data_IF_417706431766
#
_entry.id   IF_417706431766
#
_cell.length_a   1.000
_cell.length_b   1.000
_cell.length_c   1.000
_cell.angle_alpha   90.00
_cell.angle_beta   90.00
_cell.angle_gamma   90.00
#
_symmetry.space_group_name_H-M   'P 1'
#
loop_
_entity.id
_entity.type
_entity.pdbx_description
1 polymer ?
#
# COMPACT_ATOMS: atom_id res chain seq x y z
N UNK A 1 -32.98 -8.10 28.33
CA UNK A 1 -32.34 -9.34 27.84
C UNK A 1 -30.96 -9.05 27.38
N UNK A 2 -30.23 -9.71 28.23
CA UNK A 2 -28.11 -9.41 27.82
C UNK A 2 -28.20 -11.16 27.16
N UNK A 3 -28.43 -10.86 26.00
CA UNK A 3 -27.19 -12.05 24.87
C UNK A 3 -25.92 -11.90 25.83
N UNK A 4 -25.45 -12.63 26.17
CA UNK A 4 -23.77 -13.39 26.37
C UNK A 4 -23.25 -13.80 25.56
N UNK A 5 -22.97 -13.93 24.45
CA UNK A 5 -22.49 -14.57 23.23
C UNK A 5 -20.79 -15.26 24.32
N UNK A 6 -20.51 -16.35 24.19
CA UNK A 6 -19.34 -16.31 24.98
C UNK A 6 -18.47 -17.58 23.50
N UNK A 7 -17.36 -16.81 23.09
CA UNK A 7 -16.60 -17.48 21.81
C UNK A 7 -15.52 -17.66 22.67
N UNK A 8 -15.15 -19.11 22.85
CA UNK A 8 -13.47 -19.83 22.87
C UNK A 8 -12.54 -19.64 21.65
N UNK A 9 -11.75 -19.58 21.51
CA UNK A 9 -10.73 -19.70 20.54
C UNK A 9 -9.57 -20.00 20.86
N UNK A 10 -8.82 -21.31 20.30
CA UNK A 10 -7.95 -21.73 20.99
C UNK A 10 -7.00 -22.17 19.36
N UNK A 11 -6.23 -21.34 19.07
CA UNK A 11 -5.75 -21.81 17.50
C UNK A 11 -3.81 -21.75 18.17
N UNK A 12 -3.18 -22.77 17.44
CA UNK A 12 -1.81 -22.92 17.46
C UNK A 12 -1.32 -22.58 16.24
N UNK A 13 -0.40 -21.54 16.90
CA UNK A 13 0.35 -20.41 15.82
C UNK A 13 1.73 -20.72 15.84
N UNK A 14 2.45 -20.84 14.97
CA UNK A 14 4.28 -20.99 14.69
C UNK A 14 4.59 -20.00 13.92
N UNK A 15 5.66 -19.11 14.21
CA UNK A 15 6.41 -18.43 13.00
C UNK A 15 7.52 -18.55 12.98
N UNK A 16 8.61 -18.61 12.04
CA UNK A 16 9.99 -18.71 12.21
C UNK A 16 11.02 -18.15 10.91
N UNK A 17 12.14 -18.10 11.14
CA UNK A 17 12.90 -17.16 9.75
C UNK A 17 14.29 -18.32 9.66
N UNK A 18 14.63 -18.88 8.78
CA UNK A 18 15.91 -19.19 7.97
C UNK A 18 16.25 -18.46 7.08
N UNK A 19 17.85 -17.98 7.47
CA UNK A 19 18.78 -16.99 6.70
C UNK A 19 19.71 -17.80 5.79
N UNK A 20 20.15 -17.77 4.78
CA UNK A 20 21.64 -18.22 4.69
C UNK A 20 22.12 -17.07 3.85
N UNK A 21 23.44 -16.68 4.69
CA UNK A 21 24.08 -15.52 4.10
C UNK A 21 25.34 -15.74 3.63
N UNK A 22 26.03 -15.24 2.22
CA UNK A 22 27.17 -15.43 1.33
C UNK A 22 27.84 -14.07 1.00
N UNK A 23 28.60 -13.55 2.22
CA UNK A 23 29.62 -12.79 2.16
C UNK A 23 30.74 -12.88 1.02
N UNK A 24 31.41 -11.88 0.12
CA UNK A 24 32.04 -11.76 -0.53
C UNK A 24 33.07 -10.38 -0.59
N UNK A 25 33.93 -9.99 -1.11
CA UNK A 25 34.92 -8.90 -1.30
C UNK A 25 33.78 -7.80 -1.66
N UNK A 26 32.94 -7.96 -2.52
CA UNK A 26 32.06 -6.93 -3.30
C UNK A 26 30.88 -6.89 -2.55
N UNK A 27 30.19 -7.06 -1.58
CA UNK A 27 28.89 -7.60 -0.97
C UNK A 27 28.15 -8.47 -0.29
N UNK A 28 26.82 -8.85 0.05
CA UNK A 28 26.68 -9.98 0.77
C UNK A 28 25.04 -10.24 -0.07
N UNK A 29 25.39 -11.66 0.03
CA UNK A 29 23.65 -12.08 -1.21
C UNK A 29 22.96 -12.80 0.13
N UNK A 30 21.96 -13.02 0.22
CA UNK A 30 21.58 -13.89 1.08
C UNK A 30 20.22 -14.46 0.71
N UNK A 31 19.84 -15.38 0.97
CA UNK A 31 18.36 -16.23 0.47
C UNK A 31 17.81 -16.19 2.51
N UNK A 32 15.93 -16.04 1.94
CA UNK A 32 15.85 -16.11 3.08
C UNK A 32 14.22 -16.72 2.91
N UNK A 33 13.68 -17.96 3.85
CA UNK A 33 12.56 -18.32 4.23
C UNK A 33 12.03 -18.30 5.35
N UNK A 34 10.77 -17.48 5.58
CA UNK A 34 10.28 -17.16 6.50
C UNK A 34 8.57 -17.24 6.77
N UNK A 35 8.12 -17.80 7.54
CA UNK A 35 6.84 -17.78 7.92
C UNK A 35 6.29 -16.73 8.93
N UNK A 36 5.21 -16.28 9.20
CA UNK A 36 4.64 -15.04 10.15
C UNK A 36 3.11 -15.24 9.65
N UNK A 37 2.55 -14.82 11.23
CA UNK A 37 1.07 -15.26 11.03
C UNK A 37 0.43 -14.02 11.38
N UNK A 38 -1.11 -13.74 11.33
CA UNK A 38 -2.04 -13.00 11.96
C UNK A 38 -2.47 -13.79 12.96
N UNK A 39 -2.99 -13.57 14.30
CA UNK A 39 -4.12 -14.16 14.96
C UNK A 39 -5.49 -13.90 14.56
N UNK A 40 -6.41 -15.14 14.62
CA UNK A 40 -7.70 -15.24 14.31
C UNK A 40 -8.25 -14.44 15.31
N UNK A 41 -9.83 -14.41 15.32
CA UNK A 41 -10.75 -13.37 16.31
C UNK A 41 -12.25 -13.74 16.06
N UNK A 42 -12.78 -12.34 16.97
CA UNK A 42 -14.42 -12.82 16.60
C UNK A 42 -14.88 -11.32 16.46
N UNK A 43 -15.65 -11.28 15.63
CA UNK A 43 -16.26 -9.82 15.20
C UNK A 43 -17.41 -9.99 16.06
N UNK A 44 -17.14 -8.45 16.91
CA UNK A 44 -17.45 -7.82 18.65
C UNK A 44 -19.13 -7.61 17.89
N UNK A 45 -19.49 -6.93 16.71
CA UNK A 45 -20.81 -6.93 16.50
C UNK A 45 -22.24 -7.93 16.46
N UNK A 46 -22.91 -7.94 16.94
CA UNK A 46 -24.07 -8.67 17.42
C UNK A 46 -24.96 -8.99 16.10
N UNK A 47 -25.06 -8.01 14.67
CA UNK A 47 -25.43 -7.60 13.67
C UNK A 47 -25.06 -8.93 13.07
N UNK A 48 -23.27 -9.52 13.01
CA UNK A 48 -22.79 -10.47 12.24
C UNK A 48 -23.33 -11.97 12.83
N UNK A 49 -23.94 -12.28 12.01
CA UNK A 49 -24.20 -14.24 12.43
C UNK A 49 -23.26 -14.89 13.00
N UNK A 50 -24.22 -15.43 13.98
CA UNK A 50 -23.12 -16.35 15.09
C UNK A 50 -22.17 -17.17 14.19
N UNK A 51 -22.20 -17.63 13.25
CA UNK A 51 -21.12 -18.48 12.36
C UNK A 51 -20.02 -17.79 11.01
N UNK A 52 -20.52 -16.50 11.18
CA UNK A 52 -19.57 -15.50 9.98
C UNK A 52 -19.05 -14.56 11.62
N UNK A 53 -19.30 -14.78 13.33
CA UNK A 53 -18.28 -13.68 14.24
C UNK A 53 -17.08 -14.23 13.86
N UNK A 54 -16.37 -15.61 14.06
CA UNK A 54 -15.15 -16.18 13.82
C UNK A 54 -14.44 -16.05 12.29
N UNK A 55 -13.00 -15.67 12.56
CA UNK A 55 -12.36 -15.54 12.02
C UNK A 55 -11.13 -16.09 12.27
N UNK A 56 -10.52 -17.07 11.02
CA UNK A 56 -9.02 -17.58 11.30
C UNK A 56 -7.97 -17.14 11.56
N UNK A 57 -6.93 -17.74 12.12
CA UNK A 57 -5.31 -17.42 11.48
C UNK A 57 -5.21 -17.12 10.55
N UNK A 58 -4.41 -16.18 9.82
CA UNK A 58 -4.13 -16.10 8.38
C UNK A 58 -2.43 -16.32 8.69
N UNK A 59 -2.07 -17.66 8.00
CA UNK A 59 -0.49 -17.20 7.91
C UNK A 59 0.06 -16.94 6.53
N UNK A 60 1.45 -16.64 6.19
CA UNK A 60 1.98 -16.18 5.34
C UNK A 60 3.66 -16.82 5.18
N UNK A 61 3.76 -17.46 3.96
CA UNK A 61 5.54 -17.75 3.53
C UNK A 61 6.15 -17.08 2.97
N UNK A 62 7.17 -16.14 3.32
CA UNK A 62 7.93 -15.11 2.26
C UNK A 62 9.10 -16.23 1.96
N UNK A 63 9.74 -16.08 0.96
CA UNK A 63 10.88 -16.62 0.51
C UNK A 63 11.67 -15.26 -0.47
N UNK A 64 12.61 -15.10 -0.20
CA UNK A 64 13.39 -14.01 -0.38
C UNK A 64 14.56 -14.11 -0.98
N UNK A 65 15.21 -13.87 -2.14
CA UNK A 65 16.69 -13.74 -2.65
C UNK A 65 17.24 -12.19 -3.03
N UNK A 66 17.93 -11.74 -2.01
CA UNK A 66 19.24 -10.09 -2.11
C UNK A 66 20.43 -10.27 -2.44
N UNK A 67 20.50 -9.24 -2.72
CA UNK A 67 21.99 -9.14 -2.76
C UNK A 67 21.76 -7.69 -2.02
N UNK A 68 22.94 -6.79 -1.12
CA UNK A 68 23.53 -5.69 -0.74
C UNK A 68 25.04 -5.51 -1.13
N UNK A 69 25.43 -4.71 -1.84
CA UNK A 69 26.71 -4.40 -2.09
C UNK A 69 26.79 -3.21 -2.35
N UNK A 70 28.31 -2.68 -2.47
CA UNK A 70 28.86 -1.97 -2.49
C UNK A 70 29.65 -1.60 -4.03
N UNK A 71 29.68 -0.35 -4.65
CA UNK A 71 30.28 -0.98 -6.42
C UNK A 71 30.67 1.03 -6.56
N UNK A 72 31.95 0.81 -7.37
CA UNK A 72 33.03 1.77 -7.73
C UNK A 72 33.61 2.95 -7.00
N UNK A 73 34.07 1.77 -5.64
CA UNK A 73 34.99 2.75 -4.98
C UNK A 73 34.13 3.08 -3.66
N UNK A 74 32.97 2.04 -3.10
CA UNK A 74 32.08 2.66 -2.36
C UNK A 74 31.24 3.72 -2.61
N UNK A 75 31.29 4.12 -3.52
CA UNK A 75 30.51 5.69 -4.59
C UNK A 75 29.19 5.15 -4.21
N UNK A 76 28.72 3.63 -4.88
CA UNK A 76 27.09 3.06 -4.67
C UNK A 76 26.52 1.98 -4.24
N UNK A 77 26.05 2.21 -3.15
CA UNK A 77 25.31 1.73 -1.99
C UNK A 77 24.10 0.97 -3.07
N UNK A 78 23.80 -0.22 -3.03
CA UNK A 78 23.05 -1.00 -3.70
C UNK A 78 22.70 -1.86 -2.89
N UNK A 79 20.92 -2.19 -3.06
CA UNK A 79 20.32 -3.59 -2.34
C UNK A 79 19.48 -3.71 -3.60
N UNK A 80 19.34 -4.88 -3.79
CA UNK A 80 18.12 -5.95 -4.39
C UNK A 80 17.52 -6.95 -3.54
N UNK A 81 16.33 -6.94 -4.03
CA UNK A 81 15.85 -8.52 -3.64
C UNK A 81 14.33 -8.39 -4.86
N UNK A 82 14.59 -10.12 -4.97
CA UNK A 82 12.77 -10.58 -5.41
C UNK A 82 12.46 -11.74 -4.50
N UNK A 83 11.20 -11.65 -4.45
CA UNK A 83 10.13 -12.07 -3.21
C UNK A 83 9.02 -12.93 -4.09
N UNK A 84 8.60 -13.68 -3.19
CA UNK A 84 7.42 -14.65 -3.53
C UNK A 84 6.97 -14.55 -1.85
N UNK A 85 5.56 -14.11 -1.76
CA UNK A 85 4.35 -14.28 -0.80
C UNK A 85 3.44 -15.32 -0.98
N UNK A 86 3.31 -16.31 -0.21
CA UNK A 86 1.91 -17.17 -0.27
C UNK A 86 1.38 -17.21 0.99
N UNK A 87 0.15 -16.20 0.88
CA UNK A 87 -0.62 -16.11 2.07
C UNK A 87 -1.93 -17.03 1.93
N UNK A 88 -2.24 -17.66 3.18
CA UNK A 88 -3.51 -18.66 3.65
C UNK A 88 -4.13 -17.92 4.03
N UNK A 89 -5.74 -18.41 4.40
CA UNK A 89 -6.68 -17.73 5.28
C UNK A 89 -6.51 -16.29 5.20
N UNK A 90 -6.55 -15.99 4.12
CA UNK A 90 -5.84 -13.71 4.27
C UNK A 90 -7.38 -13.77 4.82
N UNK A 91 -7.45 -12.27 5.68
CA UNK A 91 -8.36 -11.85 6.80
C UNK A 91 -8.76 -10.75 5.72
N UNK A 92 -9.85 -10.37 5.76
CA UNK A 92 -10.08 -9.51 4.54
C UNK A 92 -11.53 -8.82 5.65
N UNK A 93 -11.98 -7.52 4.97
CA UNK A 93 -13.18 -7.01 5.15
C UNK A 93 -14.17 -7.27 4.86
N UNK A 94 -15.37 -7.79 5.13
CA UNK A 94 -16.47 -7.29 4.18
C UNK A 94 -17.71 -6.87 5.00
N UNK A 95 -18.84 -6.51 4.51
CA UNK A 95 -20.18 -5.51 4.74
C UNK A 95 -21.05 -6.16 4.60
N UNK A 96 -22.02 -6.28 5.94
CA UNK A 96 -23.57 -7.05 5.54
C UNK A 96 -24.69 -5.72 5.13
N UNK A 97 -25.36 -5.76 4.85
CA UNK A 97 -26.40 -4.78 4.34
C UNK A 97 -27.48 -5.27 4.93
N UNK A 98 -27.54 -4.54 5.82
CA UNK A 98 -29.06 -4.81 6.69
C UNK A 98 -30.47 -3.29 6.46
N UNK A 99 -31.41 -4.22 5.63
CA UNK A 99 -32.52 -3.07 5.63
C UNK A 99 -33.01 -2.73 7.12
N UNK A 100 -33.41 -1.30 7.45
CA UNK A 100 -33.80 -1.02 8.70
C UNK A 100 -35.38 -1.34 8.90
N UNK A 101 -36.01 -0.88 7.76
CA UNK A 101 -37.28 -1.14 7.70
C UNK A 101 -37.61 -1.63 6.45
N UNK A 102 -38.47 -2.77 6.51
CA UNK A 102 -38.67 -4.07 5.79
C UNK A 102 -37.56 -4.21 4.72
N UNK A 103 -37.72 -4.55 3.17
CA UNK A 103 -36.46 -5.73 2.80
C UNK A 103 -35.88 -4.22 1.57
N UNK A 104 -36.07 -2.96 1.96
CA UNK A 104 -35.31 -1.63 1.58
C UNK A 104 -34.79 -1.13 2.17
N UNK A 105 -33.45 -0.13 1.57
CA UNK A 105 -32.60 1.14 2.03
C UNK A 105 -33.93 2.01 2.41
N UNK A 106 -33.90 2.51 3.82
CA UNK A 106 -32.55 2.78 4.59
C UNK A 106 -32.00 1.66 4.86
N UNK A 107 -30.63 1.47 4.93
CA UNK A 107 -29.81 0.11 5.15
C UNK A 107 -28.95 0.71 6.29
N UNK A 108 -28.32 -0.48 7.10
CA UNK A 108 -27.25 0.08 7.85
C UNK A 108 -26.06 -1.01 7.58
N UNK A 109 -24.92 -0.41 7.67
CA UNK A 109 -23.83 -1.37 6.79
C UNK A 109 -23.13 -1.79 8.39
N UNK A 110 -23.04 -3.07 8.52
CA UNK A 110 -21.92 -3.66 9.29
C UNK A 110 -20.54 -3.95 8.72
N UNK A 111 -20.08 -3.95 9.12
CA UNK A 111 -18.19 -4.47 9.03
C UNK A 111 -18.01 -5.16 9.59
N UNK A 112 -17.31 -6.61 8.97
CA UNK A 112 -16.75 -7.16 9.81
C UNK A 112 -15.51 -8.38 8.83
N UNK A 113 -15.31 -8.60 9.49
CA UNK A 113 -13.79 -9.52 9.30
C UNK A 113 -14.07 -10.91 8.88
N UNK A 114 -13.28 -11.91 7.31
CA UNK A 114 -13.80 -13.23 7.33
C UNK A 114 -12.49 -13.21 6.44
N UNK A 115 -12.17 -14.77 6.15
CA UNK A 115 -11.16 -14.94 5.62
C UNK A 115 -11.69 -15.44 4.33
N UNK A 116 -10.68 -14.80 3.29
CA UNK A 116 -10.23 -15.52 1.58
C UNK A 116 -9.32 -16.25 2.00
N UNK A 117 -9.91 -17.51 0.69
CA UNK A 117 -9.07 -18.20 0.90
C UNK A 117 -7.41 -17.98 0.96
N UNK A 118 -6.90 -17.70 -0.38
CA UNK A 118 -5.66 -17.33 -0.31
C UNK A 118 -5.19 -16.17 -1.60
N UNK A 119 -3.93 -15.97 -0.89
CA UNK A 119 -3.43 -14.74 -2.12
C UNK A 119 -2.00 -15.05 -2.35
N UNK A 120 -1.40 -14.47 -3.24
CA UNK A 120 -0.40 -14.27 -3.42
C UNK A 120 0.76 -13.48 -3.93
N UNK A 121 1.63 -13.04 -3.45
CA UNK A 121 2.48 -11.63 -3.83
C UNK A 121 3.83 -11.89 -4.41
N UNK A 122 4.08 -11.23 -5.40
CA UNK A 122 5.62 -11.73 -5.92
C UNK A 122 6.15 -10.27 -6.46
N UNK A 123 7.59 -10.36 -6.56
CA UNK A 123 8.36 -9.04 -7.02
C UNK A 123 9.37 -8.26 -6.94
N UNK A 124 9.83 -7.58 -6.92
CA UNK A 124 11.57 -7.03 -7.28
C UNK A 124 11.76 -5.74 -6.38
N UNK A 125 12.33 -5.33 -5.29
CA UNK A 125 12.38 -4.31 -4.49
C UNK A 125 14.56 -3.72 -5.06
N UNK A 126 14.06 -2.72 -5.29
CA UNK A 126 15.56 -2.12 -5.83
C UNK A 126 15.81 -0.77 -4.86
N UNK A 127 17.01 -0.82 -4.27
CA UNK A 127 17.47 0.80 -3.51
C UNK A 127 18.49 1.06 -3.67
N UNK A 128 18.89 2.15 -4.33
CA UNK A 128 20.46 2.86 -4.77
C UNK A 128 20.62 4.19 -4.43
N UNK A 129 21.74 4.41 -3.71
CA UNK A 129 22.56 5.50 -3.39
C UNK A 129 23.28 5.72 -4.25
N UNK A 130 24.13 6.97 -5.05
CA UNK A 130 25.00 6.99 -5.72
C UNK A 130 26.11 8.11 -5.28
N UNK A 131 27.33 8.37 -4.52
CA UNK A 131 27.83 9.54 -4.77
C UNK A 131 28.77 9.80 -5.81
N UNK A 132 28.01 10.17 -6.84
CA UNK A 132 28.57 10.56 -8.12
C UNK A 132 29.76 11.58 -8.46
N UNK A 133 29.82 12.29 -7.39
CA UNK A 133 31.32 13.26 -7.32
C UNK A 133 31.01 14.00 -5.82
N UNK A 134 31.83 15.01 -5.68
CA UNK A 134 32.14 15.51 -4.35
C UNK A 134 30.94 16.74 -4.04
N UNK A 135 29.73 16.93 -4.57
CA UNK A 135 28.88 17.91 -4.97
C UNK A 135 27.62 17.16 -5.79
N UNK A 136 27.46 15.90 -5.96
CA UNK A 136 26.46 15.43 -6.55
C UNK A 136 26.14 13.88 -6.26
N UNK A 137 24.83 13.98 -5.47
CA UNK A 137 24.49 12.70 -4.93
C UNK A 137 23.35 13.16 -5.72
N UNK A 138 22.82 11.03 -5.67
CA UNK A 138 21.52 10.47 -6.41
C UNK A 138 21.15 9.86 -5.76
N UNK A 139 20.01 9.47 -5.93
CA UNK A 139 19.33 8.14 -5.16
C UNK A 139 17.96 7.91 -6.62
N UNK A 140 17.81 6.36 -6.48
CA UNK A 140 17.08 5.29 -7.12
C UNK A 140 16.20 4.62 -5.99
N UNK A 141 14.97 4.44 -6.24
CA UNK A 141 14.10 3.20 -5.79
C UNK A 141 13.02 2.44 -6.64
N UNK A 142 13.17 1.37 -6.87
CA UNK A 142 11.91 0.79 -7.48
C UNK A 142 11.75 -0.02 -6.56
N UNK A 143 10.03 -0.63 -7.20
CA UNK A 143 9.26 -1.73 -6.47
C UNK A 143 8.87 -1.99 -7.72
N UNK A 144 8.76 -3.23 -8.12
CA UNK A 144 8.04 -3.95 -8.83
C UNK A 144 7.01 -5.09 -7.95
N UNK A 145 5.91 -4.95 -8.32
CA UNK A 145 4.90 -5.77 -7.51
C UNK A 145 3.65 -6.37 -8.34
N UNK A 146 3.46 -8.04 -8.58
CA UNK A 146 2.06 -8.70 -8.85
C UNK A 146 1.78 -9.12 -7.61
N UNK A 147 0.19 -9.10 -7.81
CA UNK A 147 -0.68 -9.49 -6.56
C UNK A 147 -1.51 -9.92 -7.27
N UNK A 148 -2.38 -10.89 -6.66
CA UNK A 148 -3.60 -11.79 -7.01
C UNK A 148 -4.19 -12.75 -5.96
N UNK A 149 -5.37 -12.46 -5.81
CA UNK A 149 -6.24 -13.58 -4.93
C UNK A 149 -6.23 -15.02 -5.85
N UNK A 150 -6.62 -15.94 -4.51
CA UNK A 150 -6.27 -17.53 -5.39
C UNK A 150 -7.33 -18.16 -4.73
N UNK A 151 -8.39 -18.35 -5.05
CA UNK A 151 -9.62 -19.10 -4.32
C UNK A 151 -10.25 -18.16 -3.62
N UNK A 152 -10.63 -16.65 -3.86
CA UNK A 152 -11.97 -15.93 -3.11
C UNK A 152 -13.04 -15.68 -3.75
N UNK A 153 -13.96 -16.21 -2.86
CA UNK A 153 -15.64 -16.18 -3.45
C UNK A 153 -16.11 -14.69 -2.43
N UNK A 154 -16.12 -13.46 -2.98
CA UNK A 154 -16.74 -12.16 -2.08
C UNK A 154 -18.44 -12.46 -2.00
N UNK A 155 -19.00 -12.63 -0.71
CA UNK A 155 -20.59 -12.78 -0.70
C UNK A 155 -20.86 -11.11 0.19
N UNK A 156 -20.05 -9.84 -0.44
CA UNK A 156 -20.56 -8.47 0.05
C UNK A 156 -21.57 -8.03 -1.68
N UNK A 157 -22.77 -7.80 -0.66
CA UNK A 157 -23.81 -7.40 -1.75
C UNK A 157 -23.64 -5.87 -2.05
N UNK A 158 -22.94 -5.16 -1.21
CA UNK A 158 -23.08 -3.67 -1.21
C UNK A 158 -22.07 -3.24 -2.70
N UNK A 159 -21.17 -4.08 -3.31
CA UNK A 159 -20.50 -3.68 -3.70
C UNK A 159 -20.04 -4.52 -5.41
N UNK A 160 -21.18 -5.79 -4.92
CA UNK A 160 -20.57 -6.91 -6.19
C UNK A 160 -21.23 -6.48 -7.58
N UNK A 161 -21.16 -6.69 -8.35
CA UNK A 161 -21.83 -6.16 -10.02
C UNK A 161 -22.99 -6.56 -9.50
N UNK A 162 -23.56 -5.39 -9.63
CA UNK A 162 -25.49 -5.37 -10.08
C UNK A 162 -26.19 -6.62 -10.72
N UNK A 163 -25.27 -6.95 -12.01
CA UNK A 163 -25.81 -7.66 -12.75
C UNK A 163 -25.78 -9.32 -12.61
N UNK A 164 -24.90 -9.19 -12.00
CA UNK A 164 -24.52 -11.23 -11.49
C UNK A 164 -24.79 -11.56 -10.31
N UNK A 165 -25.24 -10.76 -9.65
CA UNK A 165 -25.54 -11.18 -7.96
C UNK A 165 -24.52 -11.83 -7.25
N UNK A 166 -24.88 -11.82 -5.92
CA UNK A 166 -23.51 -12.94 -4.85
C UNK A 166 -23.79 -14.25 -4.71
N UNK A 167 -22.67 -15.24 -5.16
CA UNK A 167 -20.96 -14.74 -5.06
C UNK A 167 -20.43 -14.16 -5.85
N UNK A 168 -19.48 -12.88 -5.66
CA UNK A 168 -18.09 -12.61 -6.82
C UNK A 168 -16.58 -13.52 -6.51
N UNK A 169 -16.62 -14.02 -7.85
CA UNK A 169 -15.68 -14.34 -7.75
C UNK A 169 -14.41 -13.53 -8.14
N UNK A 170 -13.49 -13.94 -7.34
CA UNK A 170 -12.46 -12.84 -7.01
C UNK A 170 -10.90 -13.74 -8.01
N UNK A 171 -11.16 -14.99 -7.97
CA UNK A 171 -9.90 -14.99 -8.77
C UNK A 171 -8.71 -14.89 -9.84
N UNK A 172 -7.74 -14.44 -9.53
CA UNK A 172 -6.93 -13.53 -10.52
C UNK A 172 -7.18 -11.85 -10.23
N UNK A 173 -6.99 -11.50 -9.42
CA UNK A 173 -7.54 -9.88 -8.97
C UNK A 173 -6.69 -9.72 -8.18
N UNK A 174 -6.02 -8.66 -8.53
CA UNK A 174 -5.12 -7.66 -7.74
C UNK A 174 -5.65 -7.22 -5.71
N UNK A 175 -4.95 -7.84 -5.56
CA UNK A 175 -4.97 -7.04 -3.93
C UNK A 175 -5.15 -5.67 -3.87
N UNK A 176 -5.87 -5.61 -2.84
CA UNK A 176 -6.31 -3.54 -2.83
C UNK A 176 -4.56 -3.20 -2.01
N UNK A 177 -4.63 -1.78 -2.61
CA UNK A 177 -3.46 -0.93 -1.99
C UNK A 177 -2.19 -1.60 -2.85
N UNK A 178 -2.38 -2.29 -4.08
CA UNK A 178 -0.74 -3.10 -4.41
C UNK A 178 -0.44 -2.21 -6.03
N UNK A 179 0.25 -1.36 -6.28
CA UNK A 179 0.20 -0.74 -7.49
C UNK A 179 1.27 -1.41 -7.96
N UNK A 180 1.02 -2.18 -9.40
CA UNK A 180 2.38 -3.14 -9.74
C UNK A 180 3.79 -2.07 -9.92
N UNK A 181 4.21 -1.09 -10.27
CA UNK A 181 5.01 -0.23 -9.90
C UNK A 181 5.77 1.03 -8.71
N UNK A 182 6.33 0.99 -8.22
CA UNK A 182 6.37 2.46 -8.01
C UNK A 182 8.13 2.64 -7.86
N UNK A 183 8.12 4.13 -8.18
CA UNK A 183 9.76 4.52 -8.54
C UNK A 183 9.81 5.89 -8.14
N UNK A 184 11.11 5.92 -7.30
CA UNK A 184 11.46 7.25 -6.73
C UNK A 184 12.66 7.55 -7.34
N UNK A 185 13.35 8.76 -7.88
CA UNK A 185 14.75 9.03 -8.28
C UNK A 185 15.09 10.26 -8.08
N UNK A 186 15.82 10.66 -7.23
CA UNK A 186 16.21 11.93 -6.79
C UNK A 186 17.93 12.33 -7.23
N UNK A 187 18.28 13.92 -7.33
CA UNK A 187 19.36 13.96 -7.16
C UNK A 187 19.92 15.34 -6.06
N UNK A 188 20.38 15.46 -5.13
CA UNK A 188 21.27 17.05 -5.16
C UNK A 188 22.33 17.18 -5.06
N UNK A 189 22.22 18.59 -5.60
CA UNK A 189 23.17 19.15 -6.31
C UNK A 189 23.86 20.25 -5.73
N UNK A 190 25.23 20.36 -4.92
CA UNK A 190 26.02 21.41 -4.30
C UNK A 190 26.46 22.10 -5.09
N UNK A 191 26.32 23.43 -5.53
CA UNK A 191 27.15 24.04 -6.67
C UNK A 191 27.40 25.22 -5.84
N UNK A 192 28.08 26.26 -6.68
CA UNK A 192 28.78 27.76 -5.83
C UNK A 192 28.45 27.37 -5.01
N UNK A 193 29.52 26.62 -3.75
CA UNK A 193 29.57 26.83 -2.53
C UNK A 193 28.28 26.95 -1.41
N UNK A 194 27.89 27.79 -1.86
CA UNK A 194 26.31 27.84 -0.82
C UNK A 194 24.44 27.19 -1.39
N UNK A 195 24.72 26.54 -2.49
CA UNK A 195 23.78 26.88 -3.27
C UNK A 195 23.57 25.00 -2.88
N UNK A 196 22.43 24.57 -3.34
CA UNK A 196 21.89 23.35 -3.64
C UNK A 196 20.63 23.26 -4.43
N UNK A 197 20.97 22.27 -5.22
CA UNK A 197 19.54 22.32 -5.51
C UNK A 197 19.38 20.56 -5.44
N UNK A 198 18.01 20.08 -5.59
CA UNK A 198 17.83 19.54 -4.73
C UNK A 198 16.09 18.86 -6.21
N UNK A 199 15.96 17.94 -6.81
CA UNK A 199 15.03 17.27 -7.77
C UNK A 199 14.47 15.74 -7.14
N UNK A 200 13.45 15.65 -7.55
CA UNK A 200 12.88 14.06 -6.74
C UNK A 200 11.85 14.07 -8.22
N UNK A 201 11.66 13.24 -8.53
CA UNK A 201 10.57 12.34 -9.40
C UNK A 201 9.68 10.60 -9.11
N UNK A 202 8.97 11.07 -8.67
CA UNK A 202 8.06 10.16 -8.24
C UNK A 202 6.98 9.57 -9.16
N UNK A 203 7.47 8.19 -9.53
CA UNK A 203 6.09 7.51 -9.98
C UNK A 203 5.20 6.69 -9.49
N UNK A 204 4.22 6.04 -9.44
CA UNK A 204 3.01 4.95 -9.00
C UNK A 204 2.02 4.76 -9.92
N UNK A 205 1.99 3.28 -10.28
CA UNK A 205 0.77 2.85 -11.29
C UNK A 205 -0.81 3.08 -10.04
N UNK A 206 -1.59 2.46 -10.61
CA UNK A 206 -2.92 2.76 -10.35
C UNK A 206 -3.03 1.63 -9.34
N UNK A 207 -4.09 1.33 -8.65
CA UNK A 207 -4.29 0.46 -7.45
C UNK A 207 -5.54 0.83 -6.69
N UNK A 208 -6.45 -0.37 -6.35
CA UNK A 208 -8.04 -0.71 -5.79
C UNK A 208 -7.66 -0.13 -4.49
N UNK A 209 -8.66 0.69 -4.22
CA UNK A 209 -8.56 1.06 -3.22
C UNK A 209 -9.25 0.04 -1.60
N UNK A 210 -10.08 -0.97 -2.14
CA UNK A 210 -10.63 -2.10 -1.79
C UNK A 210 -10.83 -3.62 -2.61
N UNK A 211 -10.97 -4.53 -1.98
CA UNK A 211 -11.04 -5.59 -2.51
C UNK A 211 -12.76 -5.70 -2.86
N UNK A 212 -13.71 -4.70 -1.87
CA UNK A 212 -14.70 -4.81 -2.22
C UNK A 212 -15.67 -4.20 -3.30
N UNK A 213 -15.13 -3.34 -4.26
CA UNK A 213 -15.38 -2.61 -5.07
C UNK A 213 -14.06 -2.41 -6.30
N UNK A 214 -14.71 -1.96 -7.58
CA UNK A 214 -13.27 -1.43 -8.26
C UNK A 214 -12.90 0.27 -8.47
N UNK A 215 -13.35 0.73 -7.48
CA UNK A 215 -12.87 2.27 -7.66
C UNK A 215 -11.35 2.13 -6.76
N UNK A 216 -10.54 2.36 -7.88
CA UNK A 216 -9.23 3.06 -7.70
C UNK A 216 -8.50 4.17 -7.68
N UNK A 217 -7.12 4.22 -7.48
CA UNK A 217 -6.61 5.55 -8.01
C UNK A 217 -6.19 5.48 -8.85
N UNK A 218 -5.39 6.53 -9.87
CA UNK A 218 -4.78 6.75 -10.59
C UNK A 218 -3.75 6.37 -10.98
N UNK A 219 -3.04 5.99 -11.75
CA UNK A 219 -1.54 6.47 -11.72
C UNK A 219 -1.22 7.99 -11.71
N UNK A 220 0.04 8.30 -11.38
CA UNK A 220 0.75 9.51 -11.40
C UNK A 220 2.19 9.49 -11.38
N UNK A 221 2.55 11.26 -11.53
CA UNK A 221 4.14 11.04 -11.81
C UNK A 221 3.91 12.68 -11.08
N UNK A 222 5.03 12.23 -10.09
CA UNK A 222 5.44 14.14 -9.55
C UNK A 222 6.83 14.63 -9.66
N UNK A 223 7.02 15.38 -9.79
CA UNK A 223 8.11 16.28 -9.93
C UNK A 223 8.23 17.59 -8.94
N UNK A 224 9.17 17.07 -7.69
CA UNK A 224 9.62 18.10 -6.77
C UNK A 224 11.13 18.78 -7.02
N UNK A 225 11.18 20.11 -6.95
CA UNK A 225 12.37 20.77 -6.97
C UNK A 225 12.33 21.81 -5.84
N UNK A 226 13.35 21.85 -5.10
CA UNK A 226 14.28 22.77 -4.12
C UNK A 226 15.48 23.27 -4.61
N UNK A 227 15.58 24.91 -4.40
CA UNK A 227 16.59 25.78 -4.63
C UNK A 227 16.65 26.07 -3.23
N UNK A 228 18.30 25.66 -2.80
CA UNK A 228 18.86 26.49 -1.03
C UNK A 228 19.59 27.05 -1.48
N UNK A 229 19.84 28.28 -0.21
CA UNK A 229 21.01 28.92 -0.60
C UNK A 229 21.35 29.67 1.30
N UNK A 230 22.69 28.77 1.72
CA UNK A 230 22.94 28.49 2.93
C UNK A 230 24.40 29.23 3.58
N UNK A 231 24.18 29.98 4.54
CA UNK A 231 25.22 31.08 4.57
C UNK A 231 25.57 30.21 6.16
N UNK A 232 26.39 31.01 6.81
CA UNK A 232 26.94 30.73 8.18
C UNK A 232 25.71 30.86 9.06
N UNK A 233 24.67 31.74 9.19
CA UNK A 233 23.20 31.84 9.92
C UNK A 233 22.17 31.73 9.55
N UNK A 234 22.24 31.84 8.05
CA UNK A 234 20.84 31.70 7.31
C UNK A 234 21.14 30.25 6.63
N UNK A 235 19.53 29.81 6.49
CA UNK A 235 19.28 28.74 5.35
C UNK A 235 17.96 29.37 4.76
N UNK A 236 18.12 29.60 3.34
CA UNK A 236 16.76 29.93 2.84
C UNK A 236 16.83 28.77 1.93
N UNK A 237 15.34 28.54 1.08
CA UNK A 237 14.94 27.89 0.19
C UNK A 237 13.95 28.81 -0.88
N UNK A 238 13.90 28.20 -1.85
CA UNK A 238 12.38 28.25 -2.31
C UNK A 238 12.07 26.83 -2.88
N UNK A 239 10.73 26.41 -3.07
CA UNK A 239 10.49 24.82 -3.78
C UNK A 239 9.18 25.12 -4.39
N UNK A 240 9.03 23.91 -5.20
CA UNK A 240 7.64 23.59 -5.74
C UNK A 240 7.61 21.96 -5.70
N UNK A 241 6.38 21.65 -4.70
CA UNK A 241 5.84 20.79 -4.86
C UNK A 241 4.62 19.93 -5.95
N UNK A 242 5.13 19.16 -6.58
CA UNK A 242 4.01 18.26 -7.65
C UNK A 242 4.21 19.35 -8.58
N UNK A 243 5.07 19.80 -9.63
CA UNK A 243 5.47 20.75 -10.72
C UNK A 243 4.47 20.60 -11.76
N UNK A 244 4.60 19.29 -11.56
CA UNK A 244 3.53 19.04 -13.05
C UNK A 244 1.85 18.95 -12.44
N UNK A 245 1.30 19.40 -11.28
CA UNK A 245 0.19 19.63 -11.02
C UNK A 245 -0.92 18.48 -11.51
N UNK A 246 -0.16 17.13 -11.27
CA UNK A 246 -0.66 15.89 -11.52
C UNK A 246 -2.09 15.92 -10.53
N UNK A 247 -3.10 15.46 -10.39
CA UNK A 247 -4.58 14.90 -9.78
C UNK A 247 -4.08 13.56 -9.52
N UNK A 248 -3.90 13.36 -8.10
CA UNK A 248 -3.53 12.01 -7.19
C UNK A 248 -4.71 11.59 -6.63
N UNK A 249 -5.52 10.66 -6.58
CA UNK A 249 -6.31 10.03 -5.88
C UNK A 249 -5.95 9.41 -4.86
N UNK A 250 -5.79 9.86 -4.00
CA UNK A 250 -5.36 8.84 -2.72
C UNK A 250 -6.18 7.91 -1.49
N UNK A 251 -7.33 8.21 -1.84
CA UNK A 251 -8.89 7.44 -1.63
C UNK A 251 -10.01 7.56 -2.25
N UNK A 252 -10.83 6.59 -2.06
CA UNK A 252 -12.07 6.24 -2.68
C UNK A 252 -12.81 5.13 -2.13
N UNK A 253 -13.76 5.52 -2.23
CA UNK A 253 -15.08 4.61 -2.21
C UNK A 253 -16.16 3.80 -3.21
N UNK A 254 -16.28 2.58 -3.06
CA UNK A 254 -17.54 2.33 -3.62
C UNK A 254 -18.74 2.96 -3.64
N UNK A 255 -19.70 2.91 -4.27
CA UNK A 255 -20.63 4.45 -4.15
C UNK A 255 -21.90 3.65 -3.00
N UNK A 256 -21.80 4.63 -2.63
CA UNK A 256 -23.36 4.31 -2.12
C UNK A 256 -24.10 6.38 -2.75
N UNK A 257 -25.36 5.54 -3.41
CA UNK A 257 -25.93 6.50 -3.81
C UNK A 257 -26.62 7.60 -3.17
N UNK A 258 -25.83 8.79 -2.55
CA UNK A 258 -26.52 9.61 -1.34
C UNK A 258 -26.85 10.73 -2.07
N UNK A 259 -27.34 10.96 -3.39
CA UNK A 259 -28.24 12.11 -4.06
C UNK A 259 -28.95 11.87 -4.22
N UNK A 260 -30.30 12.09 -3.29
CA UNK A 260 -31.49 11.79 -4.61
C UNK A 260 -32.29 12.23 -4.96
N UNK A 261 -31.54 13.87 -5.75
CA UNK A 261 -31.69 14.22 -6.87
C UNK A 261 -31.34 13.64 -8.56
N UNK A 262 -30.21 12.44 -7.53
CA UNK A 262 -29.90 11.94 -9.15
C UNK A 262 -30.48 10.20 -8.78
N UNK A 263 -31.69 9.97 -8.26
CA UNK A 263 -32.43 8.99 -7.95
C UNK A 263 -31.60 7.75 -6.91
N UNK A 264 -30.80 8.36 -6.14
CA UNK A 264 -29.42 7.62 -5.63
C UNK A 264 -28.47 6.68 -6.46
N UNK A 265 -28.31 7.28 -7.50
CA UNK A 265 -27.29 6.62 -8.57
C UNK A 265 -25.35 6.41 -7.76
N UNK A 266 -25.35 5.01 -7.81
CA UNK A 266 -24.16 4.93 -7.65
C UNK A 266 -22.97 5.92 -7.93
N UNK A 267 -22.44 6.68 -7.33
CA UNK A 267 -21.26 7.92 -7.61
C UNK A 267 -20.14 7.11 -6.92
N UNK A 268 -18.59 6.76 -7.44
CA UNK A 268 -17.49 6.57 -6.51
C UNK A 268 -16.91 8.03 -6.40
N UNK A 269 -16.95 8.33 -4.80
CA UNK A 269 -16.44 9.20 -3.79
C UNK A 269 -14.50 8.80 -3.90
N UNK A 270 -14.05 10.37 -3.96
CA UNK A 270 -12.31 10.06 -3.99
C UNK A 270 -12.21 11.46 -3.29
N UNK A 271 -10.93 10.88 -2.48
CA UNK A 271 -10.26 11.93 -1.49
C UNK A 271 -9.03 12.31 -3.05
N UNK A 272 -8.75 13.81 -2.88
CA UNK A 272 -7.63 13.94 -3.77
C UNK A 272 -6.11 14.44 -2.73
N UNK A 273 -5.05 13.82 -3.27
CA UNK A 273 -3.67 14.72 -3.32
C UNK A 273 -3.76 16.35 -2.95
N UNK A 274 -2.75 16.47 -2.46
CA UNK A 274 -1.86 18.59 -2.44
C UNK A 274 -1.91 18.49 -4.10
N UNK A 275 -2.44 19.46 -4.32
CA UNK A 275 -2.36 20.00 -5.51
C UNK A 275 -1.07 20.63 -5.83
N UNK A 276 -0.14 21.28 -6.75
CA UNK A 276 1.33 22.21 -6.82
C UNK A 276 1.09 23.26 -6.10
N UNK A 277 1.89 22.92 -5.13
CA UNK A 277 2.85 23.67 -3.78
C UNK A 277 3.77 24.48 -3.96
N UNK A 278 4.17 25.97 -3.89
CA UNK A 278 4.74 27.00 -3.69
C UNK A 278 5.38 26.97 -2.32
N UNK A 279 6.71 27.22 -2.25
CA UNK A 279 6.76 27.70 -1.05
C UNK A 279 8.33 28.32 -0.32
N UNK A 280 8.24 28.97 0.40
CA UNK A 280 9.57 29.84 0.66
C UNK A 280 10.23 29.18 2.31
N UNK A 281 11.15 29.05 2.24
CA UNK A 281 11.42 29.03 4.03
C UNK A 281 12.74 29.48 4.26
N UNK A 282 12.71 30.21 5.25
CA UNK A 282 13.89 30.83 6.30
C UNK A 282 14.11 30.49 7.53
N UNK A 283 15.85 29.66 8.09
CA UNK A 283 15.89 30.06 8.96
C UNK A 283 17.12 30.14 9.46
N UNK A 284 17.20 31.06 10.63
CA UNK A 284 18.23 31.70 11.25
C UNK A 284 18.98 30.70 12.37
N UNK A 285 20.23 30.71 12.26
CA UNK A 285 20.97 29.78 13.77
C UNK A 285 21.57 31.29 14.34
N UNK A 286 21.11 30.77 15.64
CA UNK A 286 21.57 32.18 17.02
C UNK A 286 23.43 31.82 17.07
#
# INVERSE_FOLDING_TARGET
NRVVAAFDTDEGMWGGRLALEYRTAGGLWYALASRGYKAGGVNSDSAVPDDQRRFDTESMWNYELGVKTRLLDDRIDLRAAVFVQDRDDVQTDQALVLPIVGDACPCEFVDYQTNAAAARSYGLEMEMNWRVNRSLEAFASLGLLETEFVDFLNFSHVEADPDTGTPFDMDGRELPQAPSYQVALGAVWEFARRWTLSGEFEAKDDFLFSSRHQVGSNAYELVHLRLGYRTPRWDFAVFVRNLTDATIRTRGFGSFGNDPRDGYAVEPYYQFGAPRTFGVSAAYAF
#
